data_IF_346046346115
#
_entry.id   IF_346046346115
#
_cell.length_a   1.000
_cell.length_b   1.000
_cell.length_c   1.000
_cell.angle_alpha   90.00
_cell.angle_beta   90.00
_cell.angle_gamma   90.00
#
_symmetry.space_group_name_H-M   'P 1'
#
loop_
_entity.id
_entity.type
_entity.pdbx_description
1 polymer ?
#
# COMPACT_ATOMS: atom_id res chain seq x y z
N UNK A 1 20.10 -22.84 -47.50
CA UNK A 1 19.63 -22.81 -46.45
C UNK A 1 20.41 -23.11 -45.09
N UNK A 2 20.49 -23.02 -45.05
CA UNK A 2 21.90 -22.91 -43.37
C UNK A 2 20.94 -22.61 -41.93
N UNK A 3 20.75 -24.63 -41.64
CA UNK A 3 20.26 -24.75 -40.13
C UNK A 3 21.35 -24.44 -39.55
N UNK A 4 21.13 -22.96 -38.92
CA UNK A 4 21.71 -22.84 -37.80
C UNK A 4 20.96 -22.60 -36.69
N UNK A 5 20.60 -24.04 -35.63
CA UNK A 5 19.76 -24.12 -34.48
C UNK A 5 21.34 -23.73 -33.56
N UNK A 6 20.90 -22.85 -33.76
CA UNK A 6 22.38 -22.10 -32.14
C UNK A 6 21.98 -22.68 -31.19
N UNK A 7 21.07 -23.02 -30.83
CA UNK A 7 20.62 -23.96 -29.57
C UNK A 7 19.78 -24.75 -29.19
N UNK A 8 20.24 -25.75 -28.84
CA UNK A 8 19.35 -27.51 -28.78
C UNK A 8 18.09 -27.09 -28.37
N UNK A 9 16.86 -27.80 -28.74
CA UNK A 9 15.25 -27.66 -28.70
C UNK A 9 15.46 -27.98 -27.28
N UNK A 10 16.38 -28.92 -26.89
CA UNK A 10 16.20 -29.88 -25.42
C UNK A 10 16.84 -29.01 -24.35
N UNK A 11 17.82 -28.02 -24.76
CA UNK A 11 18.11 -27.09 -23.81
C UNK A 11 17.01 -26.12 -23.52
N UNK A 12 16.04 -25.89 -24.41
CA UNK A 12 14.57 -24.90 -24.15
C UNK A 12 13.82 -25.54 -23.14
N UNK A 13 13.54 -26.89 -23.46
CA UNK A 13 12.74 -27.81 -23.01
C UNK A 13 12.80 -27.81 -21.54
N UNK A 14 13.72 -28.36 -21.65
CA UNK A 14 15.15 -28.31 -20.60
C UNK A 14 14.55 -27.23 -18.97
N UNK A 15 14.62 -25.56 -20.10
CA UNK A 15 15.16 -24.64 -18.94
C UNK A 15 13.56 -24.61 -18.59
N UNK A 16 12.39 -24.56 -20.01
CA UNK A 16 11.24 -24.33 -19.60
C UNK A 16 10.40 -25.40 -18.61
N UNK A 17 10.78 -26.62 -18.46
CA UNK A 17 10.43 -27.51 -17.27
C UNK A 17 10.94 -27.14 -15.82
N UNK A 18 11.77 -26.25 -16.05
CA UNK A 18 12.57 -25.64 -14.68
C UNK A 18 11.97 -24.24 -14.45
N UNK A 19 11.51 -23.78 -15.01
CA UNK A 19 10.91 -22.29 -15.08
C UNK A 19 9.28 -22.35 -14.32
N UNK A 20 8.37 -23.72 -14.85
CA UNK A 20 7.25 -24.38 -14.29
C UNK A 20 7.53 -25.11 -13.29
N UNK A 21 8.38 -25.59 -12.97
CA UNK A 21 8.83 -26.55 -11.56
C UNK A 21 8.61 -25.03 -10.61
N UNK A 22 9.54 -24.16 -10.63
CA UNK A 22 9.89 -22.60 -10.20
C UNK A 22 8.43 -21.72 -9.97
N UNK A 23 8.09 -21.80 -11.34
CA UNK A 23 6.47 -21.14 -11.14
C UNK A 23 5.77 -21.88 -10.30
N UNK A 24 5.58 -23.46 -9.89
CA UNK A 24 4.80 -24.30 -9.11
C UNK A 24 4.99 -24.21 -7.67
N UNK A 25 6.49 -24.15 -7.52
CA UNK A 25 6.92 -23.53 -6.36
C UNK A 25 6.55 -22.61 -5.91
N UNK A 26 6.16 -21.33 -6.41
CA UNK A 26 5.96 -19.49 -5.85
C UNK A 26 4.21 -19.96 -5.98
N UNK A 27 3.76 -20.60 -6.56
CA UNK A 27 2.02 -20.94 -6.39
C UNK A 27 2.10 -21.75 -4.75
N UNK A 28 3.09 -22.39 -4.86
CA UNK A 28 2.74 -24.08 -3.47
C UNK A 28 3.56 -22.57 -2.28
N UNK A 29 4.00 -21.80 -2.59
CA UNK A 29 4.78 -20.79 -1.80
C UNK A 29 3.28 -20.46 -0.77
N UNK A 30 2.35 -19.90 -1.62
CA UNK A 30 1.34 -19.42 -1.48
C UNK A 30 0.33 -19.82 -0.30
N UNK A 31 0.53 -21.23 -0.40
CA UNK A 31 -0.25 -21.93 0.58
C UNK A 31 0.10 -22.57 1.57
N UNK A 32 1.17 -22.24 2.01
CA UNK A 32 2.41 -22.59 2.79
C UNK A 32 2.60 -21.23 4.01
N UNK A 33 2.31 -20.95 5.12
CA UNK A 33 2.07 -20.32 6.45
C UNK A 33 4.00 -19.97 6.65
N UNK A 34 4.83 -19.85 5.59
CA UNK A 34 6.48 -19.83 6.41
C UNK A 34 6.81 -18.39 6.89
N UNK A 35 5.63 -17.15 6.98
CA UNK A 35 5.57 -16.58 7.71
C UNK A 35 7.13 -14.92 7.13
N UNK A 36 7.73 -14.21 7.79
CA UNK A 36 8.65 -13.73 6.86
C UNK A 36 9.63 -14.31 6.47
N UNK A 37 9.99 -15.74 6.05
CA UNK A 37 10.73 -16.30 5.35
C UNK A 37 9.95 -16.11 3.97
N UNK A 38 8.99 -16.70 3.75
CA UNK A 38 8.01 -16.32 2.37
C UNK A 38 8.39 -15.63 1.62
N UNK A 39 8.84 -14.29 2.06
CA UNK A 39 9.34 -13.40 1.54
C UNK A 39 10.19 -13.30 0.51
N UNK A 40 11.47 -13.46 1.84
CA UNK A 40 12.47 -14.26 1.15
C UNK A 40 13.14 -15.20 0.08
N UNK A 41 11.96 -16.07 0.42
CA UNK A 41 11.99 -17.22 -0.72
C UNK A 41 11.15 -16.77 -1.72
N UNK A 42 10.46 -16.11 -1.86
CA UNK A 42 9.90 -15.28 -3.28
C UNK A 42 10.54 -14.64 -3.71
N UNK A 43 11.41 -13.78 -3.17
CA UNK A 43 12.35 -12.83 -3.58
C UNK A 43 13.19 -13.84 -4.49
N UNK A 44 14.09 -14.42 -3.76
CA UNK A 44 14.83 -15.35 -4.57
C UNK A 44 14.41 -16.42 -5.37
N UNK A 45 13.31 -17.19 -5.41
CA UNK A 45 12.59 -17.80 -7.07
C UNK A 45 12.34 -16.57 -7.95
N UNK A 46 12.32 -15.43 -7.84
CA UNK A 46 11.73 -14.50 -8.59
C UNK A 46 12.88 -14.29 -9.28
N UNK A 47 14.04 -13.72 -8.85
CA UNK A 47 15.18 -13.33 -9.37
C UNK A 47 15.93 -14.85 -10.16
N UNK A 48 15.69 -15.87 -9.59
CA UNK A 48 15.89 -17.12 -10.48
C UNK A 48 15.33 -17.17 -11.73
N UNK A 49 14.23 -17.26 -11.72
CA UNK A 49 13.22 -17.39 -12.90
C UNK A 49 13.74 -16.15 -13.87
N UNK A 50 13.97 -14.76 -13.85
CA UNK A 50 14.12 -14.00 -14.51
C UNK A 50 15.57 -14.13 -15.20
N UNK A 51 16.68 -14.55 -14.29
CA UNK A 51 18.02 -14.83 -14.83
C UNK A 51 17.91 -16.14 -15.58
N UNK A 52 17.12 -16.90 -15.76
CA UNK A 52 17.04 -18.36 -16.44
C UNK A 52 16.39 -17.74 -17.95
N UNK A 53 15.47 -16.78 -17.27
CA UNK A 53 14.70 -16.14 -18.60
C UNK A 53 15.54 -15.29 -19.74
N UNK A 54 16.69 -14.41 -19.11
CA UNK A 54 17.23 -13.90 -19.32
C UNK A 54 18.57 -14.38 -20.22
N UNK A 55 19.05 -15.81 -19.23
CA UNK A 55 20.18 -15.96 -19.78
C UNK A 55 19.78 -16.72 -21.14
N UNK A 56 19.16 -17.40 -21.24
CA UNK A 56 18.30 -18.88 -22.05
C UNK A 56 17.51 -18.13 -23.36
N UNK A 57 16.20 -17.42 -23.14
CA UNK A 57 15.19 -17.25 -23.69
C UNK A 57 15.27 -15.71 -24.56
N UNK A 58 15.91 -14.37 -23.54
CA UNK A 58 16.64 -14.03 -24.88
C UNK A 58 17.93 -13.59 -24.91
N UNK A 59 18.73 -14.96 -25.17
CA UNK A 59 19.78 -15.26 -25.94
C UNK A 59 21.11 -14.15 -25.11
N UNK A 60 20.83 -13.81 -24.13
CA UNK A 60 21.88 -13.00 -23.49
C UNK A 60 23.12 -13.66 -22.90
N UNK A 61 23.23 -14.95 -22.76
CA UNK A 61 24.32 -15.83 -22.50
C UNK A 61 24.92 -16.03 -23.72
N UNK A 62 24.12 -16.06 -24.70
CA UNK A 62 25.11 -16.71 -26.42
C UNK A 62 25.67 -15.47 -27.21
N UNK A 63 24.76 -13.77 -27.08
CA UNK A 63 25.12 -12.72 -27.60
C UNK A 63 26.58 -12.09 -27.30
N UNK A 64 26.90 -11.58 -28.14
CA UNK A 64 28.46 -10.61 -28.00
C UNK A 64 28.51 -9.89 -26.71
N UNK A 65 30.02 -9.73 -26.21
CA UNK A 65 29.78 -9.19 -24.85
C UNK A 65 29.40 -7.69 -24.46
N UNK A 66 29.35 -6.98 -25.86
CA UNK A 66 28.58 -5.82 -26.10
C UNK A 66 27.80 -5.52 -25.61
N UNK A 67 26.51 -6.15 -26.37
CA UNK A 67 25.04 -6.04 -25.67
C UNK A 67 24.75 -6.88 -24.22
N UNK A 68 25.61 -7.43 -23.33
CA UNK A 68 25.53 -7.96 -22.01
C UNK A 68 25.98 -6.57 -21.66
N UNK A 69 26.96 -5.59 -22.01
CA UNK A 69 26.98 -4.71 -20.95
C UNK A 69 26.22 -3.52 -21.44
N UNK A 70 25.63 -3.09 -22.43
CA UNK A 70 24.46 -2.80 -22.51
C UNK A 70 23.17 -2.57 -21.40
N UNK A 71 22.91 -4.21 -21.21
CA UNK A 71 21.78 -4.67 -20.88
C UNK A 71 21.83 -4.78 -19.48
N UNK A 72 23.14 -4.69 -18.52
CA UNK A 72 23.98 -4.50 -17.51
C UNK A 72 24.07 -2.96 -17.03
N UNK A 73 24.16 -1.78 -18.18
CA UNK A 73 23.91 -0.34 -18.25
C UNK A 73 22.28 -0.29 -17.66
N UNK A 74 21.53 -0.95 -18.48
CA UNK A 74 19.97 -0.81 -18.17
C UNK A 74 19.43 -1.43 -16.38
N UNK A 75 20.35 -2.43 -16.14
CA UNK A 75 19.82 -2.78 -14.99
C UNK A 75 19.99 -1.44 -14.13
N UNK A 76 21.82 -1.17 -14.15
CA UNK A 76 22.65 -0.54 -13.02
C UNK A 76 21.60 1.10 -13.11
N UNK A 77 21.02 1.38 -14.15
CA UNK A 77 19.95 2.88 -14.03
C UNK A 77 18.68 2.51 -13.14
N UNK A 78 18.15 1.37 -13.50
CA UNK A 78 17.15 0.77 -13.19
C UNK A 78 17.00 1.13 -11.42
N UNK A 79 18.26 0.08 -10.99
CA UNK A 79 18.60 0.59 -9.82
C UNK A 79 18.51 1.89 -8.96
N UNK A 80 19.68 2.92 -9.84
CA UNK A 80 19.38 3.91 -9.06
C UNK A 80 18.32 4.51 -9.30
N UNK A 81 17.12 4.43 -9.94
CA UNK A 81 16.00 5.00 -10.12
C UNK A 81 15.44 4.91 -9.08
N UNK A 82 14.90 3.53 -9.22
CA UNK A 82 14.38 3.03 -7.61
C UNK A 82 14.96 3.48 -6.36
N UNK A 83 16.41 3.58 -5.95
CA UNK A 83 16.96 3.71 -5.19
C UNK A 83 16.70 4.83 -4.58
N UNK A 84 16.80 5.90 -5.71
CA UNK A 84 16.41 8.17 -5.47
C UNK A 84 15.27 8.03 -5.76
N UNK A 85 14.26 6.99 -5.99
CA UNK A 85 13.07 7.45 -5.65
C UNK A 85 12.89 6.86 -4.20
N UNK A 86 13.60 5.63 -3.57
CA UNK A 86 13.23 5.33 -2.30
C UNK A 86 13.72 6.41 -1.36
N UNK A 87 14.86 6.65 -1.48
CA UNK A 87 15.70 7.77 -1.24
C UNK A 87 14.57 9.36 -0.72
N UNK A 88 14.16 9.26 -2.05
CA UNK A 88 13.26 10.62 -2.32
C UNK A 88 11.97 10.33 -1.47
N UNK A 89 11.13 9.51 -1.48
CA UNK A 89 10.51 8.87 -0.49
C UNK A 89 10.42 9.40 1.17
N UNK A 90 12.03 8.93 1.75
CA UNK A 90 12.63 8.47 2.96
C UNK A 90 13.02 10.40 3.15
N UNK A 91 13.20 10.86 2.06
CA UNK A 91 13.85 12.59 2.81
C UNK A 91 12.83 13.48 2.89
N UNK A 92 11.63 12.99 2.16
CA UNK A 92 10.58 13.68 1.60
C UNK A 92 9.30 14.09 2.94
N UNK A 93 9.86 12.03 3.85
CA UNK A 93 9.29 12.48 5.05
C UNK A 93 9.20 13.55 6.28
N UNK A 94 10.85 14.32 6.07
CA UNK A 94 10.70 15.54 6.56
C UNK A 94 10.55 16.96 5.85
N UNK A 95 9.41 17.26 5.64
CA UNK A 95 8.86 18.86 5.45
C UNK A 95 7.15 18.74 6.63
N UNK A 96 7.91 19.89 7.58
CA UNK A 96 8.45 20.97 8.12
C UNK A 96 8.83 20.90 9.46
N UNK A 97 10.22 21.21 10.46
CA UNK A 97 9.98 21.48 11.27
C UNK A 97 9.24 22.86 12.12
N UNK A 98 8.90 22.47 13.20
CA UNK A 98 7.35 22.87 13.82
C UNK A 98 7.49 24.32 14.20
N UNK A 99 9.48 24.43 14.12
CA UNK A 99 9.65 25.84 14.50
C UNK A 99 9.64 27.07 12.99
N UNK A 100 9.40 26.52 11.78
CA UNK A 100 10.01 27.71 10.61
C UNK A 100 7.88 27.51 10.25
N UNK A 101 7.08 26.33 10.84
CA UNK A 101 5.68 26.71 10.87
C UNK A 101 5.12 27.37 12.16
N UNK A 102 5.25 27.84 12.74
CA UNK A 102 4.96 28.70 14.07
C UNK A 102 5.47 30.37 13.52
N UNK A 103 5.81 30.60 12.97
CA UNK A 103 6.20 31.98 11.94
C UNK A 103 4.67 32.36 10.75
N UNK A 104 4.52 31.55 10.21
CA UNK A 104 3.28 31.43 9.35
C UNK A 104 2.11 31.15 9.89
N UNK A 105 2.17 30.27 10.66
CA UNK A 105 0.55 29.65 11.12
C UNK A 105 0.81 30.50 13.01
N UNK A 106 0.35 31.69 13.08
CA UNK A 106 0.65 32.14 14.83
C UNK A 106 -1.18 31.43 15.56
N UNK A 107 -1.14 30.46 15.69
CA UNK A 107 -2.20 29.51 17.17
C UNK A 107 -2.03 28.07 17.01
N UNK A 108 -0.94 27.39 17.89
CA UNK A 108 -0.23 26.24 18.61
C UNK A 108 -0.60 26.87 20.35
N UNK A 109 -1.42 26.49 21.40
CA UNK A 109 -1.01 26.19 22.43
C UNK A 109 -1.32 24.62 22.45
N UNK A 110 -0.40 23.91 22.59
CA UNK A 110 0.96 23.26 23.76
C UNK A 110 -0.05 22.38 24.22
N UNK A 111 0.85 21.12 23.91
CA UNK A 111 1.48 19.85 24.39
C UNK A 111 0.20 18.73 24.71
N UNK A 112 0.72 17.57 24.44
CA UNK A 112 0.89 16.04 25.19
C UNK A 112 1.60 15.24 24.61
N UNK A 113 2.98 15.61 24.79
CA UNK A 113 4.15 13.86 24.56
C UNK A 113 3.56 13.52 26.11
N UNK A 114 3.52 11.87 26.02
CA UNK A 114 3.96 11.27 27.56
C UNK A 114 2.84 10.13 28.11
N UNK A 115 3.26 9.60 27.87
CA UNK A 115 1.99 8.24 28.55
C UNK A 115 1.00 7.68 27.86
N UNK A 116 0.36 6.65 27.89
CA UNK A 116 0.57 5.44 28.44
C UNK A 116 0.31 3.98 27.76
N UNK A 117 1.15 2.91 27.89
CA UNK A 117 1.18 1.27 27.60
C UNK A 117 0.24 1.13 28.22
N UNK A 118 -1.40 0.67 28.54
CA UNK A 118 -1.70 -0.38 28.83
C UNK A 118 -2.86 -0.42 28.01
N UNK A 119 -2.45 -1.97 27.74
CA UNK A 119 -3.44 -3.20 27.51
C UNK A 119 -4.51 -3.20 28.74
N UNK A 120 -5.92 -2.68 28.67
CA UNK A 120 -7.16 -3.56 29.37
C UNK A 120 -8.95 -3.43 28.51
N UNK A 121 -8.69 -4.25 28.12
CA UNK A 121 -9.97 -4.88 27.28
C UNK A 121 -11.15 -4.60 29.22
N UNK A 122 -11.96 -3.80 28.66
CA UNK A 122 -13.49 -4.04 29.50
C UNK A 122 -14.23 -2.60 29.38
N UNK A 123 -14.96 -3.13 28.72
CA UNK A 123 -16.93 -2.91 28.15
C UNK A 123 -17.38 -1.64 29.48
N UNK A 124 -17.49 -0.73 28.82
CA UNK A 124 -18.80 0.20 29.16
C UNK A 124 -18.48 1.34 28.28
N UNK A 125 -19.45 1.82 27.73
CA UNK A 125 -19.95 2.49 26.72
C UNK A 125 -21.20 3.14 27.28
N UNK A 126 -20.87 4.26 28.30
CA UNK A 126 -22.13 4.81 28.47
C UNK A 126 -22.08 6.15 27.69
N UNK A 127 -22.90 7.00 27.42
CA UNK A 127 -23.45 7.65 26.62
C UNK A 127 -22.72 9.19 26.61
N UNK A 128 -21.71 9.80 25.64
CA UNK A 128 -21.64 11.39 25.62
C UNK A 128 -20.87 11.78 26.98
N UNK A 129 -18.97 12.20 26.17
CA UNK A 129 -19.03 13.05 25.59
C UNK A 129 -17.51 13.35 24.71
N UNK A 130 -17.46 11.86 24.56
CA UNK A 130 -16.32 11.01 23.82
C UNK A 130 -17.38 11.24 22.17
N UNK A 131 -18.21 10.93 21.78
CA UNK A 131 -18.47 10.70 20.28
C UNK A 131 -18.61 12.01 19.73
N UNK A 132 -18.42 13.45 20.55
CA UNK A 132 -18.47 14.88 19.88
C UNK A 132 -16.95 14.95 19.47
N UNK A 133 -16.52 14.80 20.75
CA UNK A 133 -15.06 15.19 20.06
C UNK A 133 -14.17 13.56 19.15
N UNK A 134 -14.39 13.20 19.00
CA UNK A 134 -14.19 11.93 18.04
C UNK A 134 -15.16 12.23 16.40
N UNK A 135 -16.39 12.87 16.76
CA UNK A 135 -17.25 13.34 15.15
C UNK A 135 -15.95 14.51 14.92
N UNK A 136 -15.71 15.97 15.72
CA UNK A 136 -15.00 16.99 15.52
C UNK A 136 -13.76 16.65 14.77
N UNK A 137 -13.34 15.44 15.45
CA UNK A 137 -11.55 14.82 14.64
C UNK A 137 -12.12 14.40 13.65
N UNK A 138 -13.38 14.18 13.31
CA UNK A 138 -13.31 12.94 12.02
C UNK A 138 -14.00 14.15 10.64
N UNK A 139 -14.79 15.29 11.48
CA UNK A 139 -15.11 16.00 10.63
C UNK A 139 -13.88 16.91 9.98
N UNK A 140 -12.66 17.12 10.47
CA UNK A 140 -11.67 17.92 10.50
C UNK A 140 -10.58 17.36 9.83
N UNK A 141 -10.55 15.82 10.00
CA UNK A 141 -9.93 14.96 8.93
C UNK A 141 -10.74 14.97 7.44
N UNK A 142 -11.92 14.92 7.30
CA UNK A 142 -12.72 14.53 6.28
C UNK A 142 -12.47 15.76 5.24
N UNK A 143 -12.50 16.92 6.04
CA UNK A 143 -12.54 18.67 5.20
C UNK A 143 -11.20 18.88 4.95
N UNK A 144 -10.37 18.93 5.40
CA UNK A 144 -8.60 18.33 5.07
C UNK A 144 -7.81 17.11 4.43
N UNK A 145 -8.71 16.09 3.95
CA UNK A 145 -8.03 15.54 3.13
C UNK A 145 -8.94 14.27 2.62
N UNK A 146 -10.06 14.31 2.81
CA UNK A 146 -11.21 12.81 2.34
C UNK A 146 -12.28 14.34 1.54
N UNK A 147 -12.68 14.75 1.48
CA UNK A 147 -13.50 15.08 0.41
C UNK A 147 -12.92 15.91 -0.59
N UNK A 148 -11.63 15.79 -0.83
CA UNK A 148 -10.84 16.40 -2.10
C UNK A 148 -11.74 15.15 -3.58
N UNK A 149 -11.85 14.16 -2.68
CA UNK A 149 -12.55 12.74 -3.63
C UNK A 149 -14.03 12.67 -3.44
N UNK A 150 -14.26 12.64 -1.85
CA UNK A 150 -15.41 11.56 -1.33
C UNK A 150 -16.75 12.73 -1.04
N UNK A 151 -16.93 14.28 -1.65
CA UNK A 151 -17.28 14.89 -2.12
C UNK A 151 -18.64 15.17 -3.19
N UNK A 152 -17.49 15.08 -4.20
CA UNK A 152 -18.02 15.26 -5.62
C UNK A 152 -18.01 13.38 -6.12
N UNK A 153 -17.40 12.26 -5.59
CA UNK A 153 -17.53 11.48 -6.06
C UNK A 153 -16.38 10.99 -6.89
N UNK A 154 -15.43 12.25 -6.87
CA UNK A 154 -13.95 11.92 -7.92
C UNK A 154 -13.69 10.30 -7.83
N UNK A 155 -12.99 10.03 -9.41
CA UNK A 155 -12.49 8.73 -9.90
C UNK A 155 -13.29 7.86 -9.36
N UNK A 156 -14.26 7.33 -9.23
CA UNK A 156 -15.39 6.78 -8.82
C UNK A 156 -15.78 6.77 -7.09
N UNK A 157 -15.11 7.31 -6.17
CA UNK A 157 -14.86 7.78 -4.98
C UNK A 157 -16.33 7.22 -4.43
N UNK A 158 -17.17 6.46 -3.38
CA UNK A 158 -17.92 6.65 -2.81
C UNK A 158 -18.75 7.98 -1.91
N UNK A 159 -19.40 8.79 -2.34
CA UNK A 159 -20.28 10.22 -2.51
C UNK A 159 -20.51 10.10 -0.67
N UNK A 160 -19.75 10.89 0.39
CA UNK A 160 -20.27 11.38 1.77
C UNK A 160 -22.11 11.63 1.09
N UNK A 161 -22.89 11.31 1.68
CA UNK A 161 -24.52 11.10 1.85
C UNK A 161 -25.05 9.77 1.28
N UNK A 162 -24.19 8.87 0.38
CA UNK A 162 -24.80 8.29 -0.47
C UNK A 162 -25.33 6.52 0.82
N UNK A 163 -26.09 7.02 0.91
CA UNK A 163 -26.80 5.40 1.73
C UNK A 163 -26.26 4.27 0.98
N UNK A 164 -26.68 4.23 0.00
CA UNK A 164 -26.80 2.84 -0.99
C UNK A 164 -25.26 2.48 -1.17
N UNK A 165 -24.08 2.88 -1.04
CA UNK A 165 -22.87 3.19 -1.74
C UNK A 165 -21.99 2.92 -0.12
N UNK A 166 -22.42 2.92 0.63
CA UNK A 166 -22.30 2.95 1.91
C UNK A 166 -22.54 1.92 2.90
N UNK A 167 -23.92 1.55 2.31
CA UNK A 167 -24.61 0.51 3.22
C UNK A 167 -23.82 -1.06 3.02
N UNK A 168 -23.75 -1.16 1.63
CA UNK A 168 -22.77 -2.32 1.01
C UNK A 168 -21.41 -2.17 1.58
N UNK A 169 -20.64 -0.74 1.81
CA UNK A 169 -19.28 -1.22 2.30
C UNK A 169 -18.81 -1.60 3.40
N UNK A 170 -19.63 -1.08 4.29
CA UNK A 170 -19.89 -0.85 6.04
C UNK A 170 -20.45 -2.47 6.49
N UNK A 171 -21.12 -3.21 5.28
CA UNK A 171 -21.36 -4.86 6.13
C UNK A 171 -19.70 -5.69 5.94
N UNK A 172 -18.78 -4.89 4.99
CA UNK A 172 -17.91 -5.55 5.48
C UNK A 172 -16.83 -5.51 6.88
N UNK A 173 -17.57 -4.55 7.79
CA UNK A 173 -17.06 -4.21 8.91
C UNK A 173 -15.82 -2.75 8.47
N UNK A 174 -16.12 -1.96 10.06
CA UNK A 174 -15.74 -0.22 9.82
C UNK A 174 -14.08 -1.28 9.73
N UNK A 175 -13.34 -1.95 10.30
CA UNK A 175 -12.31 -2.36 10.59
C UNK A 175 -11.06 -2.46 9.28
N UNK A 176 -12.37 -3.31 8.21
CA UNK A 176 -12.11 -3.51 6.74
C UNK A 176 -11.69 -2.34 6.01
N UNK A 177 -12.65 -1.57 6.24
CA UNK A 177 -12.58 -0.16 5.80
C UNK A 177 -11.70 0.66 6.22
N UNK A 178 -10.96 0.90 7.25
CA UNK A 178 -9.97 1.51 8.07
C UNK A 178 -8.35 0.67 7.49
N UNK A 179 -8.57 -0.29 7.15
CA UNK A 179 -7.40 -1.02 6.65
C UNK A 179 -7.37 -0.60 4.96
N UNK A 180 -8.24 -0.68 4.46
CA UNK A 180 -8.46 -0.68 3.23
C UNK A 180 -8.03 1.04 3.54
N UNK A 181 -8.28 2.35 4.00
CA UNK A 181 -8.29 3.55 4.03
C UNK A 181 -6.86 3.99 3.97
N UNK A 182 -5.81 2.54 5.08
CA UNK A 182 -4.70 2.92 5.17
C UNK A 182 -3.57 2.68 4.24
N UNK A 183 -3.94 1.28 4.39
CA UNK A 183 -3.37 0.77 2.69
C UNK A 183 -3.56 1.26 1.45
N UNK A 184 -4.29 1.68 1.42
CA UNK A 184 -4.74 2.28 0.01
C UNK A 184 -5.74 1.17 -0.99
N UNK A 185 -6.52 1.41 -1.45
CA UNK A 185 -7.43 0.36 -2.04
C UNK A 185 -8.26 0.88 -3.74
N UNK A 186 -7.82 0.05 -4.71
CA UNK A 186 -7.88 0.98 -6.03
C UNK A 186 -7.50 2.10 -6.30
N UNK A 187 -8.49 3.17 -6.66
CA UNK A 187 -8.10 4.43 -7.01
C UNK A 187 -7.90 5.00 -5.59
N UNK A 188 -7.99 4.68 -4.93
CA UNK A 188 -7.74 5.45 -3.39
C UNK A 188 -6.29 5.21 -2.61
N UNK A 189 -5.59 6.61 -2.45
CA UNK A 189 -4.68 6.24 -2.04
C UNK A 189 -4.55 6.22 -0.61
N UNK A 190 -2.99 5.16 -0.29
CA UNK A 190 -2.88 5.04 0.80
C UNK A 190 -2.91 6.65 2.18
N UNK A 191 -3.58 5.87 3.47
CA UNK A 191 -3.95 7.38 4.09
C UNK A 191 -5.01 7.99 3.56
N UNK A 192 -5.50 8.27 2.73
CA UNK A 192 -6.03 9.49 1.41
C UNK A 192 -4.95 10.59 0.69
N UNK A 193 -3.68 10.16 0.39
CA UNK A 193 -2.53 10.53 0.14
C UNK A 193 -2.23 11.42 1.59
N UNK A 194 -2.45 11.37 2.48
CA UNK A 194 -1.92 12.31 3.36
C UNK A 194 -1.16 11.50 4.81
N UNK A 195 0.36 11.38 4.08
CA UNK A 195 0.71 9.98 5.20
C UNK A 195 1.22 10.60 6.57
N UNK A 196 0.77 11.64 7.13
CA UNK A 196 0.82 12.04 8.55
C UNK A 196 -0.77 11.79 9.17
N UNK A 197 -1.64 11.41 8.55
CA UNK A 197 -2.35 10.78 9.17
C UNK A 197 -2.38 9.40 10.12
N UNK A 198 -2.81 9.49 11.68
CA UNK A 198 -3.15 8.75 12.25
C UNK A 198 -3.75 7.03 12.08
N UNK A 199 -3.70 6.22 12.30
CA UNK A 199 -4.59 5.18 11.61
C UNK A 199 -5.60 5.33 12.81
N UNK A 200 -5.69 6.21 13.94
CA UNK A 200 -6.91 6.79 14.66
C UNK A 200 -7.61 7.64 14.27
N UNK A 201 -6.98 8.73 13.10
CA UNK A 201 -7.90 9.97 12.73
C UNK A 201 -8.88 9.38 11.43
N UNK A 202 -7.90 8.45 10.94
CA UNK A 202 -8.62 8.20 9.34
C UNK A 202 -10.30 7.25 10.37
N UNK A 203 -9.62 6.33 10.73
CA UNK A 203 -11.18 5.67 11.72
C UNK A 203 -12.25 6.67 11.93
N UNK A 204 -11.90 7.70 12.41
CA UNK A 204 -12.71 9.05 12.80
C UNK A 204 -13.31 9.64 11.78
N UNK A 205 -12.25 9.77 10.91
CA UNK A 205 -12.66 10.38 9.41
C UNK A 205 -13.98 9.66 8.38
N UNK A 206 -13.58 7.91 9.04
CA UNK A 206 -14.96 7.41 8.06
C UNK A 206 -15.94 7.17 9.25
N UNK A 207 -16.06 7.26 10.31
CA UNK A 207 -17.26 7.42 11.27
C UNK A 207 -17.85 8.67 10.80
N UNK A 208 -17.39 9.28 10.56
CA UNK A 208 -17.88 10.85 10.00
C UNK A 208 -18.40 10.71 8.86
N UNK A 209 -17.83 10.08 8.10
CA UNK A 209 -18.49 10.07 6.93
C UNK A 209 -19.68 9.31 6.67
N UNK A 210 -19.55 7.98 7.29
CA UNK A 210 -20.95 7.02 8.00
C UNK A 210 -21.66 8.19 8.49
N UNK A 211 -22.05 8.26 9.27
CA UNK A 211 -22.64 9.14 10.31
C UNK A 211 -23.22 10.17 9.12
N UNK A 212 -22.98 11.10 8.18
CA UNK A 212 -23.29 11.71 7.73
C UNK A 212 -24.05 11.47 6.17
N UNK A 213 -23.74 9.85 6.11
CA UNK A 213 -24.19 8.71 5.35
C UNK A 213 -25.35 7.86 5.48
N UNK A 214 -26.08 8.78 6.91
CA UNK A 214 -27.15 8.42 7.66
C UNK A 214 -26.83 6.63 7.84
N UNK A 215 -26.03 6.19 7.74
CA UNK A 215 -25.08 4.99 8.62
C UNK A 215 -24.90 4.72 9.45
N UNK A 216 -25.42 4.31 10.76
CA UNK A 216 -24.98 3.85 12.14
C UNK A 216 -24.16 2.67 12.16
N UNK A 217 -23.03 2.53 12.92
CA UNK A 217 -22.08 1.59 13.20
C UNK A 217 -22.95 0.21 14.26
N UNK A 218 -23.95 0.76 15.06
CA UNK A 218 -24.64 -0.23 15.65
C UNK A 218 -25.75 -0.94 14.77
N UNK A 219 -25.54 -1.03 13.36
CA UNK A 219 -26.54 -1.53 12.87
C UNK A 219 -26.05 -2.59 12.00
N UNK A 220 -24.65 -3.66 12.35
CA UNK A 220 -24.08 -4.29 11.84
C UNK A 220 -23.43 -5.08 13.10
N UNK A 221 -24.95 -6.04 12.99
CA UNK A 221 -24.32 -7.19 14.16
C UNK A 221 -24.28 -8.76 13.70
#
# INVERSE_FOLDING_TARGET
MTDQSIISLKTYLFVWIALLLLLLATLGSAYIFLGSFNIVLNFLIAVGKALLVLAFFMHLKYISYLTRIFAAAGFFWLVILFGLTMSDYSTRSQLIPSEEMAHLYPEKPTQLSSQTKSNTFSSKVSKTPQAEANVSRGRQVYNKTCSACHETGALGAPKIGDKIAWKTRVQKGLDVLVFHAVNGFKAMPPKGGNSALAQSDIRKGIIYMLNESGVELKQIK
#
